data_IF_751053675214
#
_entry.id   IF_751053675214
#
_cell.length_a   1.000
_cell.length_b   1.000
_cell.length_c   1.000
_cell.angle_alpha   90.00
_cell.angle_beta   90.00
_cell.angle_gamma   90.00
#
_symmetry.space_group_name_H-M   'P 1'
#
loop_
_entity.id
_entity.type
_entity.pdbx_description
1 polymer ?
#
# COMPACT_ATOMS: atom_id res chain seq x y z
N UNK A 1 -16.88 -44.06 17.45
CA UNK A 1 -16.64 -43.15 18.37
C UNK A 1 -17.88 -41.70 18.12
N UNK A 2 -18.11 -41.19 16.80
CA UNK A 2 -19.00 -40.48 16.94
C UNK A 2 -20.41 -40.67 17.76
N UNK A 3 -21.09 -41.86 17.16
CA UNK A 3 -22.19 -41.93 17.80
C UNK A 3 -22.20 -42.87 18.60
N UNK A 4 -21.05 -42.98 19.61
CA UNK A 4 -20.94 -43.11 20.54
C UNK A 4 -21.19 -41.89 22.31
N UNK A 5 -20.53 -40.84 21.41
CA UNK A 5 -20.47 -39.42 21.68
C UNK A 5 -22.01 -38.44 21.92
N UNK A 6 -22.46 -39.02 20.67
CA UNK A 6 -24.05 -38.19 20.27
C UNK A 6 -24.87 -38.61 20.81
N UNK A 7 -24.68 -39.86 21.89
CA UNK A 7 -26.01 -40.79 22.81
C UNK A 7 -25.50 -40.16 23.94
N UNK A 8 -24.27 -39.25 24.29
CA UNK A 8 -24.25 -39.02 25.89
C UNK A 8 -24.22 -37.97 25.90
N UNK A 9 -24.54 -36.55 24.83
CA UNK A 9 -24.36 -35.19 24.99
C UNK A 9 -26.31 -34.79 25.43
N UNK A 10 -26.28 -34.22 26.34
CA UNK A 10 -27.63 -33.80 26.71
C UNK A 10 -27.01 -32.14 26.58
N UNK A 11 -27.88 -31.33 25.50
CA UNK A 11 -27.96 -30.43 25.24
C UNK A 11 -29.51 -29.96 24.97
N UNK A 12 -29.79 -28.42 25.20
CA UNK A 12 -30.62 -27.59 24.90
C UNK A 12 -29.87 -26.34 23.72
N UNK A 13 -31.24 -26.02 23.08
CA UNK A 13 -30.98 -25.16 22.03
C UNK A 13 -29.44 -23.87 22.86
N UNK A 14 -29.75 -23.55 23.26
CA UNK A 14 -28.50 -22.58 24.05
C UNK A 14 -27.26 -23.14 24.12
N UNK A 15 -27.07 -24.16 24.99
CA UNK A 15 -25.98 -25.05 24.97
C UNK A 15 -25.52 -25.06 23.21
N UNK A 16 -26.62 -25.92 22.85
CA UNK A 16 -26.38 -26.12 20.96
C UNK A 16 -25.49 -25.13 20.17
N UNK A 17 -26.09 -23.71 20.61
CA UNK A 17 -25.89 -22.82 19.91
C UNK A 17 -24.05 -22.13 20.03
N UNK A 18 -24.44 -22.60 21.64
CA UNK A 18 -22.91 -22.06 21.83
C UNK A 18 -21.97 -23.03 21.28
N UNK A 19 -21.92 -24.46 21.82
CA UNK A 19 -21.11 -25.45 20.22
C UNK A 19 -20.90 -25.03 19.19
N UNK A 20 -22.28 -24.69 18.30
CA UNK A 20 -21.80 -24.07 16.77
C UNK A 20 -21.04 -23.17 16.77
N UNK A 21 -20.95 -21.81 17.82
CA UNK A 21 -20.51 -20.65 17.58
C UNK A 21 -18.87 -21.10 17.81
N UNK A 22 -18.48 -22.05 18.74
CA UNK A 22 -17.34 -22.49 19.14
C UNK A 22 -16.91 -23.21 18.21
N UNK A 23 -17.89 -24.28 17.37
CA UNK A 23 -17.09 -24.78 16.20
C UNK A 23 -16.56 -24.03 15.15
N UNK A 24 -17.37 -23.00 14.89
CA UNK A 24 -16.90 -22.16 13.83
C UNK A 24 -15.54 -21.47 13.85
N UNK A 25 -15.36 -21.20 15.49
CA UNK A 25 -13.91 -20.52 15.84
C UNK A 25 -12.76 -21.88 15.85
N UNK A 26 -13.16 -22.76 15.99
CA UNK A 26 -11.87 -23.77 15.81
C UNK A 26 -11.38 -24.09 14.50
N UNK A 27 -11.80 -23.35 13.65
CA UNK A 27 -11.79 -23.49 11.87
C UNK A 27 -11.58 -25.06 11.41
N UNK A 28 -12.43 -26.09 11.75
CA UNK A 28 -11.92 -27.17 11.71
C UNK A 28 -13.61 -27.79 11.26
N UNK A 29 -13.31 -27.88 10.05
CA UNK A 29 -14.66 -28.40 9.20
C UNK A 29 -15.13 -29.54 9.74
N UNK A 30 -14.66 -30.84 10.03
CA UNK A 30 -15.45 -31.63 10.39
C UNK A 30 -15.78 -31.51 12.19
N UNK A 31 -15.38 -30.32 12.88
CA UNK A 31 -16.10 -30.01 13.87
C UNK A 31 -17.64 -29.70 13.40
N UNK A 32 -17.59 -28.79 12.85
CA UNK A 32 -18.75 -28.25 12.47
C UNK A 32 -19.47 -29.15 11.33
N UNK A 33 -19.03 -30.08 10.78
CA UNK A 33 -19.99 -31.08 10.17
C UNK A 33 -20.53 -32.31 11.16
N UNK A 34 -19.74 -32.28 11.99
CA UNK A 34 -20.40 -33.02 13.24
C UNK A 34 -21.75 -32.13 13.94
N UNK A 35 -21.21 -31.08 14.01
CA UNK A 35 -22.60 -29.96 14.83
C UNK A 35 -23.64 -30.34 13.72
N UNK A 36 -23.65 -30.43 12.41
CA UNK A 36 -24.84 -30.05 11.73
C UNK A 36 -25.24 -31.77 11.82
N UNK A 37 -24.82 -32.49 12.10
CA UNK A 37 -25.07 -34.09 12.26
C UNK A 37 -26.17 -33.89 13.75
N UNK A 38 -25.27 -33.47 14.86
CA UNK A 38 -26.06 -33.03 16.04
C UNK A 38 -27.34 -32.25 16.03
N UNK A 39 -27.33 -31.20 15.32
CA UNK A 39 -28.80 -30.57 14.54
C UNK A 39 -29.35 -31.26 14.74
N UNK A 40 -29.54 -32.06 13.02
CA UNK A 40 -30.58 -32.94 12.39
C UNK A 40 -31.40 -34.21 13.40
N UNK A 41 -30.18 -34.79 14.20
CA UNK A 41 -30.35 -35.94 14.90
C UNK A 41 -31.37 -35.30 16.22
N UNK A 42 -31.23 -34.44 16.57
CA UNK A 42 -31.81 -33.49 17.89
C UNK A 42 -32.75 -32.62 17.40
N UNK A 43 -33.33 -32.47 16.74
CA UNK A 43 -34.07 -31.37 15.92
C UNK A 43 -33.63 -29.88 16.31
N UNK A 44 -32.44 -29.49 16.42
CA UNK A 44 -32.04 -27.87 16.77
C UNK A 44 -32.04 -27.21 15.74
N UNK A 45 -32.18 -25.99 15.77
CA UNK A 45 -32.25 -25.05 14.84
C UNK A 45 -30.91 -24.20 15.02
N UNK A 46 -30.73 -23.73 13.71
CA UNK A 46 -29.43 -23.15 13.44
C UNK A 46 -30.21 -21.70 13.12
N UNK A 47 -30.15 -20.86 13.47
CA UNK A 47 -30.99 -19.22 13.19
C UNK A 47 -29.45 -18.23 12.48
N UNK A 48 -30.51 -17.25 11.10
CA UNK A 48 -30.02 -16.77 10.40
C UNK A 48 -28.54 -15.68 11.30
N UNK A 49 -29.06 -15.63 12.65
CA UNK A 49 -27.52 -14.91 12.82
C UNK A 49 -26.34 -15.60 13.64
N UNK A 50 -27.05 -16.83 13.76
CA UNK A 50 -25.65 -18.10 14.13
C UNK A 50 -25.16 -18.46 12.29
N UNK A 51 -25.50 -18.43 11.32
CA UNK A 51 -25.15 -18.21 9.98
C UNK A 51 -24.35 -16.78 9.83
N UNK A 52 -24.78 -15.85 10.23
CA UNK A 52 -24.02 -14.48 10.33
C UNK A 52 -22.42 -14.49 11.23
N UNK A 53 -22.48 -15.28 11.97
CA UNK A 53 -21.25 -15.03 12.71
C UNK A 53 -20.23 -16.17 12.09
N UNK A 54 -21.22 -17.44 11.41
CA UNK A 54 -20.03 -17.91 10.52
C UNK A 54 -19.30 -16.94 9.76
N UNK A 55 -19.52 -16.22 9.03
CA UNK A 55 -19.02 -15.07 8.37
C UNK A 55 -17.21 -14.63 8.89
N UNK A 56 -18.03 -14.15 10.46
CA UNK A 56 -17.20 -13.56 11.28
C UNK A 56 -16.07 -14.14 11.94
N UNK A 57 -16.40 -15.67 11.99
CA UNK A 57 -15.40 -16.58 12.76
C UNK A 57 -15.13 -17.71 11.78
N UNK A 58 -15.98 -18.71 11.23
CA UNK A 58 -15.17 -19.46 10.54
C UNK A 58 -14.45 -19.15 9.37
N UNK A 59 -13.38 -20.00 8.61
CA UNK A 59 -12.68 -19.69 6.94
C UNK A 59 -13.41 -19.79 5.93
N UNK A 60 -12.95 -19.71 5.19
CA UNK A 60 -13.70 -20.26 3.75
C UNK A 60 -14.40 -21.60 3.59
N UNK A 61 -13.69 -22.37 3.57
CA UNK A 61 -14.04 -23.94 3.42
C UNK A 61 -15.69 -24.03 4.62
N UNK A 62 -15.35 -23.71 5.40
CA UNK A 62 -17.09 -23.48 6.77
C UNK A 62 -17.57 -22.55 5.87
N UNK A 63 -17.37 -21.22 5.96
CA UNK A 63 -18.55 -20.49 5.10
C UNK A 63 -19.27 -21.38 4.07
N UNK A 64 -18.19 -21.76 2.84
CA UNK A 64 -18.51 -22.30 1.65
C UNK A 64 -19.89 -23.40 2.15
N UNK A 65 -19.03 -24.42 3.35
CA UNK A 65 -20.16 -25.98 3.32
C UNK A 65 -21.64 -25.32 4.52
N UNK A 66 -21.33 -24.28 5.21
CA UNK A 66 -23.05 -23.42 5.78
C UNK A 66 -23.40 -23.62 4.01
N UNK A 67 -23.40 -22.27 3.35
CA UNK A 67 -23.63 -21.94 1.90
C UNK A 67 -24.39 -23.06 1.29
N UNK A 68 -24.13 -24.41 1.35
CA UNK A 68 -24.75 -25.44 1.01
C UNK A 68 -25.91 -26.43 1.64
N UNK A 69 -25.68 -26.17 2.42
CA UNK A 69 -26.33 -26.88 3.83
C UNK A 69 -27.07 -26.23 4.48
N UNK A 70 -27.08 -24.51 4.73
CA UNK A 70 -28.65 -24.51 5.34
C UNK A 70 -29.93 -23.75 4.47
N UNK A 71 -30.87 -23.71 4.95
CA UNK A 71 -31.60 -23.61 4.36
C UNK A 71 -32.08 -21.66 3.61
N UNK A 72 -31.24 -21.18 4.75
CA UNK A 72 -31.08 -19.54 4.37
C UNK A 72 -30.31 -19.04 3.47
N UNK A 73 -30.74 -18.36 2.69
CA UNK A 73 -30.02 -17.50 1.97
C UNK A 73 -29.00 -16.88 2.12
N UNK A 74 -27.36 -17.35 1.83
CA UNK A 74 -26.46 -16.36 1.50
C UNK A 74 -26.33 -15.07 1.28
N UNK A 75 -25.85 -14.35 2.33
CA UNK A 75 -25.83 -12.69 1.21
C UNK A 75 -24.26 -12.51 0.95
N UNK A 76 -23.63 -12.24 -0.18
CA UNK A 76 -22.78 -12.41 -0.48
C UNK A 76 -21.47 -11.01 -0.14
N UNK A 77 -22.52 -9.81 -0.35
CA UNK A 77 -21.46 -8.78 0.33
C UNK A 77 -21.73 -8.72 1.82
N UNK A 78 -22.42 -9.15 2.16
CA UNK A 78 -22.33 -9.21 3.45
C UNK A 78 -20.89 -9.78 3.89
N UNK A 79 -20.47 -11.23 3.31
CA UNK A 79 -19.16 -11.99 3.54
C UNK A 79 -17.94 -11.27 3.17
N UNK A 80 -18.30 -10.71 1.70
CA UNK A 80 -17.08 -9.60 1.55
C UNK A 80 -16.99 -8.40 2.36
N UNK A 81 -18.01 -7.44 2.83
CA UNK A 81 -17.82 -6.31 3.91
C UNK A 81 -16.81 -6.98 4.90
N UNK A 82 -17.45 -8.37 5.73
CA UNK A 82 -16.60 -9.00 7.01
C UNK A 82 -15.57 -9.11 6.26
N UNK A 83 -15.40 -9.84 5.40
CA UNK A 83 -13.96 -10.45 5.16
C UNK A 83 -12.56 -9.32 4.81
N UNK A 84 -13.52 -7.95 4.17
CA UNK A 84 -12.56 -7.08 4.34
C UNK A 84 -11.91 -6.25 5.88
N UNK A 85 -13.15 -6.12 6.71
CA UNK A 85 -12.78 -6.06 8.00
C UNK A 85 -11.97 -6.69 8.99
N UNK A 86 -12.12 -8.31 8.42
CA UNK A 86 -11.21 -8.93 9.26
C UNK A 86 -9.65 -9.34 8.19
N UNK A 87 -9.83 -8.77 7.21
CA UNK A 87 -8.73 -9.11 6.20
C UNK A 87 -8.57 -10.58 5.64
N UNK A 88 -9.57 -11.39 5.64
CA UNK A 88 -9.39 -12.69 4.83
C UNK A 88 -9.48 -12.41 3.35
N UNK A 89 -8.51 -12.55 2.76
CA UNK A 89 -8.08 -12.11 1.36
C UNK A 89 -8.96 -13.13 0.37
N UNK A 90 -9.10 -15.02 0.86
CA UNK A 90 -9.45 -15.72 -0.11
C UNK A 90 -10.76 -15.86 0.33
N UNK A 91 -11.49 -15.28 1.38
CA UNK A 91 -13.04 -15.19 1.17
C UNK A 91 -13.45 -14.23 0.52
N UNK A 92 -12.58 -13.08 0.71
CA UNK A 92 -13.25 -11.69 -0.08
C UNK A 92 -13.25 -11.93 -1.24
N UNK A 93 -12.20 -12.84 -2.10
CA UNK A 93 -11.64 -12.83 -3.53
C UNK A 93 -12.58 -14.25 -3.82
N UNK A 94 -13.43 -14.98 -2.75
CA UNK A 94 -14.12 -16.21 -3.56
C UNK A 94 -15.77 -15.34 -3.45
N UNK A 95 -16.15 -14.70 -2.74
CA UNK A 95 -17.12 -14.00 -2.68
C UNK A 95 -17.52 -12.66 -3.40
N UNK A 96 -16.54 -11.94 -4.12
CA UNK A 96 -16.62 -11.16 -4.47
C UNK A 96 -17.15 -10.99 -6.03
N UNK A 97 -16.82 -12.13 -7.03
CA UNK A 97 -17.13 -11.95 -8.17
C UNK A 97 -18.78 -12.46 -7.89
N UNK A 98 -19.67 -12.73 -6.33
CA UNK A 98 -20.81 -13.19 -6.40
C UNK A 98 -21.81 -11.89 -6.26
N UNK A 99 -21.10 -11.11 -5.95
CA UNK A 99 -21.51 -9.32 -5.53
C UNK A 99 -21.62 -8.88 -7.49
N UNK A 100 -23.11 -8.71 -7.61
CA UNK A 100 -23.59 -8.35 -8.60
C UNK A 100 -23.93 -6.77 -9.10
N UNK A 101 -22.62 -5.48 -8.57
CA UNK A 101 -22.98 -4.21 -9.14
C UNK A 101 -21.77 -3.49 -8.86
N UNK A 102 -21.34 -2.55 -9.66
CA UNK A 102 -20.07 -1.56 -9.64
C UNK A 102 -19.98 -0.59 -8.65
N UNK A 103 -21.77 -0.18 -8.04
CA UNK A 103 -21.52 1.05 -6.76
C UNK A 103 -21.31 0.10 -5.27
N UNK A 104 -21.35 -1.33 -5.64
CA UNK A 104 -20.72 -2.11 -4.12
C UNK A 104 -19.27 -1.76 -4.67
N UNK A 105 -18.35 -2.13 -5.14
CA UNK A 105 -17.01 -2.46 -5.54
C UNK A 105 -16.65 -1.22 -5.22
N UNK A 106 -17.12 0.15 -5.55
CA UNK A 106 -16.62 1.60 -5.20
C UNK A 106 -16.65 1.53 -3.12
N UNK A 107 -17.73 0.72 -2.66
CA UNK A 107 -17.80 0.99 -1.37
C UNK A 107 -16.99 -0.03 -0.48
N UNK A 108 -16.19 -1.01 -1.17
CA UNK A 108 -15.43 -1.96 -1.32
C UNK A 108 -13.97 -2.03 -1.17
N UNK A 109 -13.72 -0.86 -2.22
CA UNK A 109 -12.49 -0.10 -1.80
C UNK A 109 -12.57 1.42 -1.14
N UNK A 110 -13.04 1.94 -0.59
CA UNK A 110 -13.73 2.88 0.68
C UNK A 110 -13.24 2.11 2.12
N UNK A 111 -14.21 1.19 2.30
CA UNK A 111 -14.29 0.06 3.38
C UNK A 111 -12.54 -0.67 3.20
N UNK A 112 -12.12 -1.07 2.62
CA UNK A 112 -10.39 -1.48 2.18
C UNK A 112 -9.64 -0.19 2.58
N UNK A 113 -9.18 0.38 2.14
CA UNK A 113 -8.57 1.95 2.37
C UNK A 113 -8.90 1.98 3.68
N UNK A 114 -10.12 2.24 4.38
CA UNK A 114 -10.57 3.05 5.93
C UNK A 114 -9.55 1.45 7.19
N UNK A 115 -9.79 0.50 6.74
CA UNK A 115 -9.49 -0.66 7.19
C UNK A 115 -7.57 -1.02 7.13
N UNK A 116 -7.03 -0.39 5.56
CA UNK A 116 -5.50 -0.52 5.17
C UNK A 116 -5.46 -2.37 4.97
N UNK A 117 -5.97 -2.62 3.65
CA UNK A 117 -5.98 -4.03 3.73
C UNK A 117 -5.43 -4.43 2.39
N UNK A 118 -4.08 -4.26 2.44
CA UNK A 118 -3.49 -3.81 1.34
C UNK A 118 -3.29 -4.73 0.29
N UNK A 119 -3.49 -5.99 0.52
CA UNK A 119 -3.75 -7.18 -0.31
C UNK A 119 -5.29 -7.09 -1.37
N UNK A 120 -6.06 -6.74 -0.67
CA UNK A 120 -7.52 -6.38 -1.15
C UNK A 120 -7.83 -5.16 -1.78
N UNK A 121 -7.16 -4.24 -1.46
CA UNK A 121 -6.99 -2.88 -2.58
C UNK A 121 -6.05 -3.16 -3.63
N UNK A 122 -5.11 -4.13 -3.70
CA UNK A 122 -4.43 -4.93 -4.84
C UNK A 122 -5.08 -5.22 -5.62
N UNK A 123 -6.50 -6.22 -5.44
CA UNK A 123 -6.86 -6.97 -6.11
C UNK A 123 -8.09 -5.74 -6.62
N UNK A 124 -9.21 -5.06 -5.62
CA UNK A 124 -10.16 -4.13 -6.00
C UNK A 124 -9.65 -3.48 -7.19
N UNK A 125 -7.81 -2.77 -6.97
CA UNK A 125 -8.04 -1.15 -8.21
C UNK A 125 -7.91 -2.39 -9.34
N UNK A 126 -7.65 -3.24 -9.90
CA UNK A 126 -7.48 -3.96 -11.04
C UNK A 126 -9.17 -3.24 -12.13
N UNK A 127 -10.10 -3.63 -11.80
CA UNK A 127 -11.25 -3.16 -11.90
C UNK A 127 -11.78 -2.19 -11.84
N UNK A 128 -11.62 -0.59 -11.21
CA UNK A 128 -11.72 -0.13 -10.83
C UNK A 128 -11.20 1.40 -12.08
N UNK A 129 -12.27 1.66 -12.53
CA UNK A 129 -11.64 3.11 -13.36
C UNK A 129 -11.52 4.15 -12.67
N UNK A 130 -9.95 4.69 -12.15
CA UNK A 130 -9.96 6.13 -11.29
C UNK A 130 -10.44 7.09 -11.90
N UNK A 131 -11.08 7.35 -13.00
CA UNK A 131 -11.86 8.61 -12.99
C UNK A 131 -13.45 8.48 -12.74
N UNK A 132 -13.99 7.57 -12.04
CA UNK A 132 -15.34 7.20 -11.52
C UNK A 132 -14.89 7.73 -9.91
N UNK A 133 -13.30 7.26 -9.84
CA UNK A 133 -13.33 7.79 -7.87
C UNK A 133 -13.08 9.31 -7.70
N UNK A 134 -13.64 9.63 -6.54
CA UNK A 134 -13.66 11.00 -5.97
C UNK A 134 -11.98 11.14 -5.98
N UNK A 135 -11.79 12.63 -5.77
CA UNK A 135 -10.80 13.29 -5.57
C UNK A 135 -10.43 12.76 -3.97
N UNK A 136 -11.34 13.05 -3.00
CA UNK A 136 -10.60 12.41 -1.46
C UNK A 136 -10.17 10.89 -1.55
N UNK A 137 -11.15 10.16 -2.15
CA UNK A 137 -10.40 8.86 -2.02
C UNK A 137 -9.36 7.91 -2.73
N UNK A 138 -9.29 9.10 -4.05
CA UNK A 138 -7.56 8.54 -4.33
C UNK A 138 -6.65 9.57 -3.54
N UNK A 139 -6.92 10.85 -2.84
CA UNK A 139 -5.95 10.96 -1.86
C UNK A 139 -5.58 10.24 -0.57
N UNK A 140 -6.58 9.44 -0.39
CA UNK A 140 -6.50 8.12 0.32
C UNK A 140 -5.49 7.14 -0.34
N UNK A 141 -5.98 6.78 -1.48
CA UNK A 141 -5.33 6.25 -2.16
C UNK A 141 -3.62 6.03 -2.18
N UNK A 142 -3.29 7.20 -2.53
CA UNK A 142 -1.74 7.51 -2.94
C UNK A 142 -0.99 7.56 -1.57
N UNK A 143 -2.28 7.87 -0.44
CA UNK A 143 -1.42 7.62 1.00
C UNK A 143 -1.16 6.49 1.79
N UNK A 144 -1.56 5.61 0.66
CA UNK A 144 -1.01 4.50 1.18
C UNK A 144 0.49 3.91 0.98
N UNK A 145 1.11 3.78 1.83
CA UNK A 145 2.23 3.44 2.18
C UNK A 145 2.94 1.78 1.97
N UNK A 146 2.40 1.53 0.46
CA UNK A 146 2.93 0.32 0.14
C UNK A 146 3.16 0.31 -1.45
N UNK A 147 4.46 -0.01 -1.70
CA UNK A 147 5.22 0.77 -3.21
C UNK A 147 4.56 0.05 -4.46
N UNK A 148 4.05 -1.31 -4.15
CA UNK A 148 3.52 -2.36 -5.49
C UNK A 148 1.86 -1.67 -5.67
N UNK A 149 1.43 -1.36 -4.38
CA UNK A 149 -0.04 -0.48 -4.87
C UNK A 149 0.43 0.97 -5.55
N UNK A 150 0.69 1.44 -4.98
CA UNK A 150 1.35 3.14 -5.74
C UNK A 150 1.79 2.86 -7.25
N UNK A 151 2.65 1.65 -7.17
CA UNK A 151 3.39 1.25 -8.81
C UNK A 151 1.73 1.33 -9.57
N UNK A 152 1.02 -0.13 -9.03
CA UNK A 152 -0.25 0.16 -10.08
C UNK A 152 -1.03 1.39 -10.01
N UNK A 153 -1.13 2.61 -8.84
CA UNK A 153 -1.99 3.42 -9.09
C UNK A 153 -1.11 4.32 -10.50
N UNK A 154 0.00 4.35 -10.62
CA UNK A 154 0.92 5.44 -11.22
C UNK A 154 0.68 4.38 -12.72
N UNK A 155 1.02 3.27 -12.80
CA UNK A 155 0.44 2.29 -13.90
C UNK A 155 -0.79 2.84 -14.70
N UNK A 156 -2.02 2.85 -13.68
CA UNK A 156 -3.35 3.25 -14.47
C UNK A 156 -3.42 4.84 -14.50
N UNK A 157 -2.32 5.77 -14.53
CA UNK A 157 -2.47 6.50 -14.38
C UNK A 157 -2.78 7.77 -13.57
N UNK A 158 -2.99 7.32 -12.45
CA UNK A 158 -3.19 8.35 -11.17
C UNK A 158 -2.32 9.97 -11.40
N UNK A 159 -3.10 10.35 -10.89
CA UNK A 159 -2.14 11.64 -11.29
C UNK A 159 -1.18 11.39 -10.15
N UNK A 160 0.50 12.00 -10.90
CA UNK A 160 1.50 11.78 -9.54
C UNK A 160 1.53 12.88 -8.76
N UNK A 161 0.97 13.70 -8.68
CA UNK A 161 1.25 14.90 -7.92
C UNK A 161 0.23 15.51 -7.21
N UNK A 162 -0.80 13.85 -7.40
CA UNK A 162 -1.79 14.04 -5.76
C UNK A 162 -1.31 14.24 -4.59
N UNK A 163 -2.01 14.99 -3.64
CA UNK A 163 -1.79 14.95 -2.60
C UNK A 163 -0.14 15.68 -2.44
N UNK A 164 0.04 16.41 -2.75
CA UNK A 164 1.28 17.20 -2.93
C UNK A 164 2.70 16.47 -3.31
N UNK A 165 2.51 15.71 -3.97
CA UNK A 165 4.07 14.27 -4.73
C UNK A 165 4.12 13.89 -3.92
N UNK A 166 3.39 13.41 -2.95
CA UNK A 166 2.96 12.09 -1.88
C UNK A 166 3.60 11.09 -2.77
N UNK A 167 3.41 11.01 -3.82
CA UNK A 167 3.79 9.61 -4.04
C UNK A 167 6.05 9.34 -4.35
N UNK A 168 5.83 10.54 -4.79
CA UNK A 168 7.86 10.70 -5.12
C UNK A 168 8.37 11.22 -3.72
N UNK A 169 7.86 11.97 -2.59
CA UNK A 169 8.08 12.00 -1.21
C UNK A 169 8.16 10.75 -0.97
N UNK A 170 7.64 9.66 -0.92
CA UNK A 170 7.05 8.06 -0.09
C UNK A 170 8.24 7.34 -0.87
N UNK A 171 8.52 7.25 -2.07
CA UNK A 171 9.41 6.88 -2.66
C UNK A 171 10.64 7.18 -2.19
N UNK A 172 10.77 8.47 -2.39
CA UNK A 172 12.38 8.84 -1.89
C UNK A 172 12.97 8.16 -0.37
N UNK A 173 11.97 8.71 0.25
CA UNK A 173 11.54 8.31 1.86
C UNK A 173 12.45 6.70 2.07
N UNK A 174 11.90 6.15 1.25
CA UNK A 174 12.07 4.59 1.26
C UNK A 174 12.91 4.00 0.31
N UNK A 175 13.59 4.73 -0.80
CA UNK A 175 14.23 3.84 -1.52
C UNK A 175 15.30 3.32 -1.42
N UNK A 176 15.70 3.08 -0.05
CA UNK A 176 16.74 2.01 -0.16
C UNK A 176 16.66 0.73 0.67
N UNK A 177 15.09 0.38 0.47
CA UNK A 177 14.51 -1.27 0.91
C UNK A 177 14.22 -1.78 -0.26
N UNK A 178 13.95 -1.61 -1.29
CA UNK A 178 13.77 -2.21 -2.33
C UNK A 178 14.38 -1.62 -3.81
N UNK A 179 14.82 -2.63 -4.93
CA UNK A 179 14.44 -2.38 -6.27
C UNK A 179 13.16 -1.39 -6.35
N UNK A 180 12.20 -1.82 -6.58
CA UNK A 180 10.78 -1.73 -6.65
C UNK A 180 10.42 0.00 -6.85
N UNK A 181 11.12 0.43 -5.81
CA UNK A 181 11.34 1.96 -5.24
C UNK A 181 11.64 2.55 -6.49
N UNK A 182 13.13 2.57 -6.77
CA UNK A 182 14.03 2.87 -7.30
C UNK A 182 13.28 2.75 -9.03
N UNK A 183 12.66 2.02 -9.39
CA UNK A 183 12.13 1.12 -10.63
C UNK A 183 11.04 2.73 -10.63
N UNK A 184 10.24 2.80 -9.55
CA UNK A 184 9.12 3.37 -9.50
C UNK A 184 9.59 5.26 -9.54
N UNK A 185 10.63 5.25 -8.84
CA UNK A 185 11.17 6.71 -8.61
C UNK A 185 11.44 7.20 -10.53
N UNK A 186 12.32 6.27 -10.84
CA UNK A 186 12.64 6.57 -12.54
C UNK A 186 11.07 7.02 -12.98
N UNK A 187 10.53 5.80 -13.27
CA UNK A 187 9.27 5.76 -13.96
C UNK A 187 8.45 7.57 -13.76
N UNK A 188 8.30 7.75 -12.40
CA UNK A 188 8.04 9.18 -12.10
C UNK A 188 8.90 10.06 -12.58
N UNK A 189 9.73 10.29 -12.40
CA UNK A 189 10.84 11.14 -12.93
C UNK A 189 10.48 11.15 -14.85
N UNK A 190 10.17 10.27 -15.42
CA UNK A 190 10.04 10.13 -17.00
C UNK A 190 8.49 11.02 -16.94
N UNK A 191 7.72 10.77 -16.41
CA UNK A 191 6.07 11.30 -15.84
C UNK A 191 5.81 12.57 -15.71
N UNK A 192 6.87 13.16 -15.32
CA UNK A 192 7.70 14.31 -14.71
C UNK A 192 7.04 15.34 -13.63
N UNK A 193 7.68 14.07 -12.33
CA UNK A 193 7.59 14.09 -11.14
C UNK A 193 8.50 15.77 -10.52
N UNK A 194 7.61 16.18 -9.57
CA UNK A 194 8.23 17.51 -9.48
C UNK A 194 9.86 17.10 -8.64
N UNK A 195 10.61 17.59 -8.69
CA UNK A 195 11.82 17.05 -8.49
C UNK A 195 12.18 18.40 -7.16
N UNK A 196 11.25 19.48 -7.30
CA UNK A 196 11.88 20.15 -6.74
C UNK A 196 11.18 20.32 -4.62
N UNK A 197 10.04 19.42 -4.34
CA UNK A 197 9.68 18.76 -3.61
C UNK A 197 10.36 19.60 -2.32
N UNK A 198 9.66 20.15 -1.08
CA UNK A 198 10.57 20.18 0.01
C UNK A 198 12.00 20.80 0.05
N UNK A 199 11.75 22.00 -0.96
CA UNK A 199 12.89 23.11 -1.28
C UNK A 199 14.22 22.09 -1.66
N UNK A 200 13.98 21.04 -2.32
CA UNK A 200 15.00 20.31 -2.22
C UNK A 200 15.68 19.75 -1.34
N UNK A 201 15.28 19.92 0.07
CA UNK A 201 16.14 19.06 1.02
C UNK A 201 15.89 17.86 1.54
N UNK A 202 15.79 16.87 0.40
CA UNK A 202 15.66 15.52 0.33
C UNK A 202 16.66 15.56 -0.52
N UNK A 203 17.58 15.79 -1.25
CA UNK A 203 18.47 15.86 -2.13
C UNK A 203 20.04 15.94 -1.01
N UNK A 204 19.76 16.46 -0.21
CA UNK A 204 21.09 16.71 0.75
C UNK A 204 21.74 15.60 1.35
N UNK A 205 20.09 14.67 1.82
CA UNK A 205 20.02 13.49 2.52
C UNK A 205 20.58 12.56 1.79
N UNK A 206 19.79 12.69 -0.17
CA UNK A 206 20.93 11.37 -0.84
C UNK A 206 22.15 11.87 -1.34
N UNK A 207 23.07 12.89 -1.21
CA UNK A 207 23.73 13.02 -1.56
C UNK A 207 25.03 12.46 -0.40
N UNK A 208 24.49 12.06 0.72
CA UNK A 208 25.36 11.58 1.81
C UNK A 208 25.43 10.32 1.28
N UNK A 209 23.84 9.56 1.19
CA UNK A 209 23.65 8.30 1.15
C UNK A 209 23.51 7.33 -0.16
N UNK A 210 22.81 8.14 -1.12
CA UNK A 210 22.68 7.29 -2.76
C UNK A 210 23.47 8.45 -3.42
N UNK A 211 24.36 9.01 -3.96
CA UNK A 211 24.61 10.38 -5.01
C UNK A 211 24.20 9.45 -6.85
N UNK A 212 24.01 8.53 -6.55
CA UNK A 212 23.46 7.86 -7.90
C UNK A 212 22.20 8.16 -8.39
N UNK A 213 21.42 8.36 -7.05
CA UNK A 213 19.94 8.77 -7.53
C UNK A 213 20.06 10.03 -7.18
N UNK A 214 21.16 11.06 -6.48
CA UNK A 214 20.95 12.94 -7.09
C UNK A 214 21.26 12.89 -8.27
N UNK A 215 22.60 12.11 -9.24
CA UNK A 215 22.78 12.15 -10.25
C UNK A 215 21.77 12.04 -11.13
N UNK A 216 21.02 10.90 -11.30
CA UNK A 216 19.69 10.34 -12.00
C UNK A 216 18.13 11.97 -12.10
N UNK A 217 18.03 12.06 -10.58
CA UNK A 217 17.07 13.20 -10.47
C UNK A 217 17.74 14.87 -11.10
N UNK A 218 18.85 15.12 -10.97
CA UNK A 218 19.09 16.28 -12.11
C UNK A 218 19.59 16.08 -13.02
N UNK A 219 19.38 14.92 -13.83
CA UNK A 219 19.07 15.10 -15.30
C UNK A 219 17.73 15.42 -15.45
N UNK A 220 16.67 15.37 -14.71
CA UNK A 220 15.29 15.74 -14.90
C UNK A 220 14.58 17.14 -14.63
N UNK A 221 16.12 17.93 -13.80
CA UNK A 221 16.12 18.93 -13.04
C UNK A 221 15.68 20.29 -14.40
N UNK A 222 14.85 20.83 -14.25
CA UNK A 222 15.15 22.13 -15.32
C UNK A 222 15.16 23.46 -15.29
N UNK A 223 15.69 23.48 -13.66
CA UNK A 223 15.71 24.95 -13.35
C UNK A 223 16.80 24.59 -12.03
N UNK A 224 17.46 25.70 -11.62
CA UNK A 224 18.29 25.21 -10.16
C UNK A 224 17.38 25.03 -9.00
N UNK A 225 17.76 24.47 -8.32
CA UNK A 225 17.02 24.01 -7.47
C UNK A 225 17.22 25.47 -6.26
N UNK A 226 16.12 25.30 -5.57
CA UNK A 226 15.87 26.20 -4.19
C UNK A 226 16.85 26.45 -3.51
N UNK A 227 17.51 25.33 -2.96
CA UNK A 227 18.64 25.05 -2.24
C UNK A 227 20.22 24.68 -2.90
N UNK A 228 20.61 24.84 -4.16
CA UNK A 228 21.62 24.87 -4.62
C UNK A 228 23.14 24.95 -4.04
N UNK A 229 23.05 25.83 -3.67
CA UNK A 229 24.67 26.87 -2.74
C UNK A 229 24.92 25.24 -1.57
N UNK A 230 23.53 24.71 -0.96
CA UNK A 230 23.46 23.77 0.51
C UNK A 230 24.49 22.36 -0.48
N UNK A 231 23.62 22.07 -1.57
CA UNK A 231 23.99 21.04 -2.36
C UNK A 231 24.49 20.59 -3.09
N UNK A 232 25.85 22.37 -3.52
CA UNK A 232 26.58 21.97 -3.89
C UNK A 232 28.14 22.01 -2.92
N UNK A 233 27.65 22.50 -1.62
CA UNK A 233 28.68 22.03 -0.32
C UNK A 233 28.54 20.89 -0.01
N UNK A 234 27.38 20.21 0.17
CA UNK A 234 27.41 18.75 0.21
C UNK A 234 27.95 18.16 -0.31
N UNK A 235 27.77 18.30 -2.27
CA UNK A 235 28.51 17.48 -3.41
C UNK A 235 30.06 17.95 -2.90
N UNK A 236 30.73 18.95 -2.33
CA UNK A 236 32.13 19.27 -2.48
C UNK A 236 32.46 18.44 -1.38
N UNK A 237 32.10 18.25 0.12
CA UNK A 237 32.65 18.19 1.03
C UNK A 237 32.51 16.53 1.07
N UNK A 238 31.71 16.06 -0.12
CA UNK A 238 31.89 14.10 0.15
C UNK A 238 32.59 13.74 -1.12
N UNK A 239 33.28 14.62 -1.93
CA UNK A 239 33.62 14.39 -3.02
C UNK A 239 32.85 14.39 -4.43
N UNK A 240 32.02 14.35 -4.69
CA UNK A 240 30.86 13.90 -5.82
C UNK A 240 31.40 15.41 -7.25
N UNK A 241 32.37 15.34 -7.82
CA UNK A 241 32.75 16.21 -8.84
C UNK A 241 31.56 16.22 -9.97
N UNK A 242 31.14 14.91 -10.33
CA UNK A 242 29.89 15.03 -11.24
C UNK A 242 28.81 15.66 -10.51
N UNK A 243 28.73 15.77 -9.44
CA UNK A 243 27.29 16.36 -9.14
C UNK A 243 27.23 17.87 -8.17
N UNK A 244 28.72 17.97 -8.04
CA UNK A 244 28.68 19.22 -8.33
C UNK A 244 29.13 20.50 -9.77
N UNK A 245 29.61 19.62 -10.35
CA UNK A 245 29.38 19.83 -11.97
C UNK A 245 28.42 20.14 -12.61
N UNK A 246 27.36 19.41 -12.33
CA UNK A 246 25.92 19.43 -13.16
C UNK A 246 25.20 20.54 -12.33
N UNK A 247 25.12 20.98 -10.60
CA UNK A 247 24.70 21.96 -10.29
C UNK A 247 25.26 22.95 -10.67
N UNK A 248 26.31 23.22 -11.51
CA UNK A 248 26.99 24.50 -11.68
C UNK A 248 26.77 24.58 -13.07
N UNK A 249 26.15 23.85 -14.17
CA UNK A 249 25.80 24.50 -15.44
C UNK A 249 24.42 24.80 -15.06
N UNK A 250 23.30 24.37 -14.00
CA UNK A 250 22.06 24.13 -13.98
C UNK A 250 22.10 26.17 -13.62
N UNK A 251 23.15 26.64 -12.63
CA UNK A 251 23.32 28.03 -12.31
C UNK A 251 24.95 28.42 -12.11
N UNK A 252 25.34 29.32 -13.19
CA UNK A 252 26.46 29.63 -13.16
C UNK A 252 26.94 30.66 -12.14
N UNK A 253 26.11 31.26 -11.26
CA UNK A 253 26.72 31.93 -10.24
C UNK A 253 27.17 31.60 -8.74
N UNK A 254 26.79 30.21 -9.25
CA UNK A 254 26.85 29.22 -7.38
C UNK A 254 28.25 29.25 -7.24
N UNK A 255 29.38 28.94 -7.86
CA UNK A 255 30.47 29.57 -7.48
C UNK A 255 30.83 30.76 -6.10
N UNK A 256 30.21 32.16 -7.33
CA UNK A 256 30.39 32.82 -6.31
C UNK A 256 29.67 33.50 -5.40
N UNK A 257 28.70 33.09 -5.51
CA UNK A 257 27.36 32.54 -3.92
C UNK A 257 28.36 31.60 -2.98
N UNK A 258 29.18 31.10 -3.20
CA UNK A 258 30.12 30.04 -2.40
C UNK A 258 31.72 30.50 -2.60
N UNK A 259 32.09 31.50 -2.47
CA UNK A 259 33.29 32.62 -3.09
C UNK A 259 34.22 32.05 -1.90
N UNK A 260 34.05 32.46 -0.92
CA UNK A 260 34.73 31.68 0.17
C UNK A 260 35.33 30.10 0.20
N UNK A 261 34.27 29.10 0.24
CA UNK A 261 34.31 27.79 -0.01
C UNK A 261 34.97 27.12 -1.20
N UNK A 262 34.66 27.99 -2.31
CA UNK A 262 35.39 27.39 -3.18
C UNK A 262 36.73 27.87 -3.77
N UNK A 263 37.37 28.85 -3.54
CA UNK A 263 38.60 29.69 -3.08
C UNK A 263 39.15 28.64 -1.81
N UNK A 264 38.66 27.97 -1.14
CA UNK A 264 39.51 27.16 -0.12
C UNK A 264 39.85 25.69 -0.90
N UNK A 265 38.71 25.32 -1.37
CA UNK A 265 38.89 23.78 -2.36
C UNK A 265 39.97 23.82 -3.09
N UNK A 266 39.69 24.75 -4.22
CA UNK A 266 40.54 25.08 -4.86
C UNK A 266 42.07 25.30 -4.30
N UNK A 267 42.35 26.11 -3.18
CA UNK A 267 43.51 25.96 -2.67
C UNK A 267 44.35 24.13 -1.97
N UNK A 268 43.47 23.76 -1.70
CA UNK A 268 43.85 22.26 -0.84
C UNK A 268 43.54 21.74 -2.52
N UNK A 269 44.26 22.06 -3.54
CA UNK A 269 43.90 21.63 -4.92
C UNK A 269 42.53 20.13 -5.30
N UNK A 270 41.43 20.36 -4.75
CA UNK A 270 39.98 19.70 -4.89
C UNK A 270 39.52 20.73 -5.98
N UNK A 271 38.77 20.06 -6.49
CA UNK A 271 37.69 20.50 -7.09
C UNK A 271 38.34 21.78 -8.46
N UNK A 272 39.26 21.69 -8.46
CA UNK A 272 40.28 22.70 -9.67
C UNK A 272 39.47 23.39 -10.68
N UNK A 273 38.29 22.92 -11.18
CA UNK A 273 37.60 23.22 -12.08
C UNK A 273 36.98 24.90 -11.91
N UNK A 274 36.75 24.93 -10.58
CA UNK A 274 36.02 25.97 -9.80
C UNK A 274 36.71 27.27 -10.10
N UNK A 275 38.40 27.14 -9.77
CA UNK A 275 38.92 28.44 -10.38
C UNK A 275 38.78 29.03 -12.10
N UNK A 276 37.93 28.46 -12.62
CA UNK A 276 37.20 29.39 -13.89
C UNK A 276 35.89 30.14 -13.36
N UNK A 277 35.78 30.18 -12.24
CA UNK A 277 34.40 30.17 -11.52
C UNK A 277 34.55 31.75 -10.54
N UNK A 278 36.05 31.62 -10.05
CA UNK A 278 36.25 32.83 -9.11
C UNK A 278 36.25 33.79 -9.42
N UNK A 279 37.14 34.44 -10.48
CA UNK A 279 37.81 35.43 -11.23
C UNK A 279 35.79 36.14 -11.86
#
# INVERSE_FOLDING_TARGET
MINHILKRINLDQTGFDSCFISSLNSKNLQVVKFIFELKNKNGFLITYDAIRQSYEYGNLEIIRYISVTTEYPINPREIVDVSIRKNRFETFKHFFDKVKSGREKAKFLKLALEFRRIEILNFLINDVQLSRIDIETRKEMVGIDDIRFLKKLVDKGIDIHLDDDHIFRFCIGNHYKDNESIDLIKKLLVLGANVYIDESKYLELLIRHDPRLVSLILKYSKKPHPNSGKLFRAACFHGYDGIAKTLLKAEKNLVSKNKTYASQLVDQEKFKFMKNYLD
#
